data_IF_600713836493
#
_entry.id   IF_600713836493
#
_cell.length_a   1.000
_cell.length_b   1.000
_cell.length_c   1.000
_cell.angle_alpha   90.00
_cell.angle_beta   90.00
_cell.angle_gamma   90.00
#
_symmetry.space_group_name_H-M   'P 1'
#
loop_
_entity.id
_entity.type
_entity.pdbx_description
1 polymer ?
#
# COMPACT_ATOMS: atom_id res chain seq x y z
N UNK A 1 -9.42 -50.86 10.15
CA UNK A 1 -7.82 -50.09 11.00
C UNK A 1 -7.39 -49.15 10.26
N UNK A 2 -7.56 -47.79 11.29
CA UNK A 2 -6.83 -47.22 10.35
C UNK A 2 -5.68 -46.94 10.98
N UNK A 3 -4.86 -46.30 10.03
CA UNK A 3 -3.47 -45.86 10.37
C UNK A 3 -3.06 -44.39 9.98
N UNK A 4 -2.73 -43.57 10.92
CA UNK A 4 -2.28 -42.16 10.11
C UNK A 4 -0.52 -41.97 10.87
N UNK A 5 -0.09 -41.38 9.97
CA UNK A 5 1.00 -41.34 9.50
C UNK A 5 1.44 -39.80 9.56
N UNK A 6 1.97 -39.41 10.44
CA UNK A 6 1.84 -37.94 10.41
C UNK A 6 3.67 -37.40 10.56
N UNK A 7 4.38 -36.66 9.47
CA UNK A 7 5.50 -36.29 9.75
C UNK A 7 5.72 -34.96 9.54
N UNK A 8 6.48 -34.45 10.59
CA UNK A 8 6.60 -32.71 11.18
C UNK A 8 8.09 -32.53 10.80
N UNK A 9 8.25 -31.39 9.98
CA UNK A 9 9.73 -30.83 9.51
C UNK A 9 10.80 -30.57 10.96
N UNK A 10 12.20 -31.22 10.44
CA UNK A 10 12.63 -30.58 11.93
C UNK A 10 13.34 -28.66 11.66
N UNK A 11 14.54 -28.76 11.84
CA UNK A 11 15.14 -27.40 12.22
C UNK A 11 15.64 -27.13 10.85
N UNK A 12 15.46 -27.71 9.77
CA UNK A 12 15.72 -27.13 8.41
C UNK A 12 14.57 -26.65 7.72
N UNK A 13 13.23 -27.18 7.92
CA UNK A 13 12.02 -26.86 7.84
C UNK A 13 11.29 -27.40 8.48
N UNK A 14 10.84 -26.56 9.57
CA UNK A 14 9.86 -26.60 10.65
C UNK A 14 8.07 -26.35 10.55
N UNK A 15 8.03 -26.16 8.62
CA UNK A 15 6.43 -26.21 8.14
C UNK A 15 6.23 -27.04 7.44
N UNK A 16 7.09 -28.08 7.54
CA UNK A 16 6.98 -29.26 6.72
C UNK A 16 5.93 -29.93 7.59
N UNK A 17 4.90 -30.30 6.96
CA UNK A 17 3.58 -31.54 7.21
C UNK A 17 3.24 -32.25 6.18
N UNK A 18 3.83 -33.22 7.01
CA UNK A 18 3.01 -34.66 6.09
C UNK A 18 2.11 -35.33 6.82
N UNK A 19 0.99 -35.46 6.16
CA UNK A 19 -0.24 -36.43 6.89
C UNK A 19 -0.63 -37.38 5.65
N UNK A 20 -0.48 -38.60 6.22
CA UNK A 20 -1.37 -40.08 5.43
C UNK A 20 -2.42 -40.77 6.03
N UNK A 21 -3.52 -40.86 5.46
CA UNK A 21 -4.28 -41.84 6.17
C UNK A 21 -4.57 -42.55 5.15
N UNK A 22 -4.49 -43.54 6.06
CA UNK A 22 -4.48 -45.08 5.07
C UNK A 22 -5.65 -45.80 6.01
N UNK A 23 -7.05 -46.45 5.31
CA UNK A 23 -7.91 -47.25 5.86
C UNK A 23 -6.84 -48.58 5.21
N UNK A 24 -6.66 -49.72 6.36
CA UNK A 24 -6.60 -51.49 6.32
C UNK A 24 -8.12 -52.08 6.71
N UNK A 25 -8.33 -52.38 5.77
CA UNK A 25 -8.94 -53.68 5.42
C UNK A 25 -8.33 -55.23 5.55
N UNK A 26 -9.41 -56.29 6.16
CA UNK A 26 -8.71 -57.49 5.53
C UNK A 26 -8.58 -57.81 4.00
N UNK A 27 -8.77 -57.18 3.19
CA UNK A 27 -8.53 -57.45 1.67
C UNK A 27 -8.48 -56.49 1.06
N UNK A 28 -8.26 -55.08 1.47
CA UNK A 28 -7.32 -53.93 0.76
C UNK A 28 -6.83 -53.26 1.27
N UNK A 29 -5.95 -52.27 0.81
CA UNK A 29 -5.30 -51.22 1.64
C UNK A 29 -5.46 -50.07 0.64
N UNK A 30 -6.26 -48.92 1.07
CA UNK A 30 -6.64 -48.00 0.47
C UNK A 30 -6.13 -46.37 0.87
N UNK A 31 -5.82 -45.88 0.02
CA UNK A 31 -4.93 -44.06 1.05
C UNK A 31 -6.38 -43.55 0.79
N UNK A 32 -6.69 -42.61 2.31
CA UNK A 32 -8.02 -42.44 2.21
C UNK A 32 -7.96 -40.84 1.99
N UNK A 33 -6.74 -40.21 2.39
CA UNK A 33 -6.09 -38.36 2.80
C UNK A 33 -4.80 -38.59 2.35
N UNK A 34 -4.32 -38.11 1.42
CA UNK A 34 -2.76 -37.43 1.32
C UNK A 34 -2.91 -36.01 1.48
N UNK A 35 -2.17 -35.33 2.26
CA UNK A 35 -1.90 -34.17 2.10
C UNK A 35 -0.38 -33.64 2.56
N UNK A 36 0.37 -32.87 1.84
CA UNK A 36 1.62 -32.32 1.83
C UNK A 36 1.38 -30.92 1.45
N UNK A 37 2.11 -29.77 2.38
CA UNK A 37 2.17 -28.52 1.34
C UNK A 37 2.70 -28.11 2.48
N UNK A 38 3.52 -26.91 2.30
CA UNK A 38 4.47 -25.83 2.85
C UNK A 38 3.63 -24.34 2.66
N UNK A 39 2.76 -24.25 2.24
CA UNK A 39 1.25 -23.25 1.93
C UNK A 39 0.85 -22.96 3.06
N UNK A 40 0.98 -21.73 4.16
CA UNK A 40 0.32 -21.34 5.08
C UNK A 40 0.30 -19.77 4.67
N UNK A 41 -1.50 -19.97 4.52
CA UNK A 41 -2.13 -18.76 4.23
C UNK A 41 -2.73 -17.84 5.36
N UNK A 42 -2.19 -17.14 5.58
CA UNK A 42 -2.04 -16.18 7.05
C UNK A 42 -2.81 -14.74 6.74
N UNK A 43 -4.60 -15.13 6.82
CA UNK A 43 -5.02 -14.20 6.63
C UNK A 43 -4.99 -12.82 7.97
N UNK A 44 -5.14 -11.63 7.12
CA UNK A 44 -5.25 -10.64 8.46
C UNK A 44 -6.26 -10.73 9.54
N UNK A 45 -6.46 -10.40 10.64
CA UNK A 45 -6.81 -10.65 11.71
C UNK A 45 -7.40 -12.09 12.43
N UNK A 46 -6.29 -13.16 11.52
CA UNK A 46 -6.39 -14.60 12.87
C UNK A 46 -5.25 -14.04 13.37
N UNK A 47 -5.47 -14.70 15.00
CA UNK A 47 -4.72 -15.09 16.00
C UNK A 47 -4.03 -16.36 15.32
N UNK A 48 -2.40 -16.12 15.36
CA UNK A 48 -1.36 -17.23 15.24
C UNK A 48 -1.15 -17.83 16.53
N UNK A 49 -1.45 -19.39 15.61
CA UNK A 49 -1.49 -20.58 16.91
C UNK A 49 0.50 -20.27 17.49
N UNK A 50 0.23 -20.88 18.45
CA UNK A 50 1.43 -21.04 18.91
C UNK A 50 2.73 -21.82 18.02
N UNK A 51 2.00 -22.85 17.40
CA UNK A 51 3.08 -23.73 16.08
C UNK A 51 3.56 -22.53 14.89
N UNK A 52 2.26 -21.54 14.64
CA UNK A 52 2.76 -20.59 13.59
C UNK A 52 3.63 -19.83 13.70
N UNK A 53 4.12 -19.11 15.16
CA UNK A 53 4.49 -18.61 16.09
C UNK A 53 6.93 -19.00 15.53
N UNK A 54 7.09 -20.47 15.33
CA UNK A 54 8.28 -20.73 14.89
C UNK A 54 8.68 -20.56 13.62
N UNK A 55 7.68 -20.58 12.93
CA UNK A 55 8.22 -20.31 10.93
C UNK A 55 9.18 -18.91 10.71
N UNK A 56 10.00 -19.13 10.24
CA UNK A 56 11.49 -17.86 10.33
C UNK A 56 10.70 -17.13 8.64
N UNK A 57 9.75 -17.86 8.16
CA UNK A 57 9.21 -16.98 6.35
C UNK A 57 7.78 -17.38 6.77
N UNK A 58 7.12 -16.53 6.45
CA UNK A 58 5.56 -16.30 5.88
C UNK A 58 4.90 -15.49 4.99
N UNK A 59 4.13 -16.07 4.25
CA UNK A 59 3.37 -15.54 3.26
C UNK A 59 2.53 -14.86 4.12
N UNK A 60 2.46 -13.26 3.68
CA UNK A 60 1.74 -11.91 4.93
C UNK A 60 0.63 -11.46 3.83
N UNK A 61 -0.58 -11.33 4.64
CA UNK A 61 -1.49 -10.29 3.61
C UNK A 61 -1.10 -9.05 5.33
N UNK A 62 -1.40 -7.53 4.29
CA UNK A 62 -0.75 -7.20 5.65
C UNK A 62 -1.33 -5.44 5.19
N UNK A 63 -1.70 -4.39 6.11
CA UNK A 63 -1.61 -3.24 6.08
C UNK A 63 -2.30 -2.50 4.70
N UNK A 64 -3.53 -2.53 4.97
CA UNK A 64 -4.52 -1.89 4.10
C UNK A 64 -4.68 -0.53 4.70
N UNK A 65 -3.83 0.85 4.10
CA UNK A 65 -3.99 1.65 4.45
C UNK A 65 -4.61 2.93 3.55
N UNK A 66 -5.34 3.78 4.91
CA UNK A 66 -6.29 4.91 4.18
C UNK A 66 -5.23 6.22 4.96
N UNK A 67 -5.25 7.24 4.10
CA UNK A 67 -4.83 8.40 4.49
C UNK A 67 -5.14 10.49 3.80
N UNK A 68 -4.68 11.29 4.63
CA UNK A 68 -4.61 12.12 3.96
C UNK A 68 -3.59 12.86 3.55
N UNK A 69 -3.25 13.63 2.27
CA UNK A 69 -2.02 13.99 1.73
C UNK A 69 -2.03 15.31 1.72
N UNK A 70 -0.49 15.76 1.53
CA UNK A 70 -0.12 17.24 1.34
C UNK A 70 0.56 17.53 1.05
N UNK A 71 1.03 18.77 0.20
CA UNK A 71 2.13 19.10 -0.14
C UNK A 71 3.39 19.57 -0.05
N UNK A 72 4.56 19.58 -0.02
CA UNK A 72 5.66 20.57 0.24
C UNK A 72 6.78 21.05 -0.54
N UNK A 73 7.48 21.76 -0.60
CA UNK A 73 8.01 22.41 -1.36
C UNK A 73 7.34 23.06 -2.65
N UNK A 74 6.20 23.24 -2.70
CA UNK A 74 5.47 23.66 -4.04
C UNK A 74 5.15 24.97 -4.16
N UNK A 75 4.72 25.33 -5.35
CA UNK A 75 4.83 27.07 -6.01
C UNK A 75 4.10 27.48 -4.75
N UNK A 76 3.88 28.75 -4.30
CA UNK A 76 3.25 29.67 -3.59
C UNK A 76 1.37 29.40 -4.06
N UNK A 77 1.38 29.32 -5.42
CA UNK A 77 0.18 29.13 -6.02
C UNK A 77 -0.54 27.95 -6.09
N UNK A 78 0.07 26.44 -5.21
CA UNK A 78 -0.15 25.30 -5.40
C UNK A 78 -0.96 25.25 -4.36
N UNK A 79 -1.89 25.69 -3.96
CA UNK A 79 -2.88 25.71 -2.82
C UNK A 79 -3.93 23.87 -2.46
N UNK A 80 -2.71 22.80 -2.63
CA UNK A 80 -3.37 21.36 -1.97
C UNK A 80 -4.31 20.97 -0.55
N UNK A 81 -5.15 20.98 -0.39
CA UNK A 81 -5.98 20.97 0.59
C UNK A 81 -5.58 19.79 0.63
N UNK A 82 -5.02 19.81 2.29
CA UNK A 82 -4.80 18.25 2.88
C UNK A 82 -6.55 17.81 3.24
N UNK A 83 -7.24 18.19 3.83
CA UNK A 83 -8.54 17.55 4.07
C UNK A 83 -9.68 16.79 3.04
N UNK A 84 -9.39 16.97 1.89
CA UNK A 84 -9.87 17.04 0.19
C UNK A 84 -8.90 16.24 -0.37
N UNK A 85 -7.46 15.90 -0.24
CA UNK A 85 -6.41 14.90 -0.82
C UNK A 85 -6.05 13.61 0.17
N UNK A 86 -6.41 12.84 -0.81
CA UNK A 86 -6.25 11.26 0.15
C UNK A 86 -5.51 10.61 -0.60
N UNK A 87 -4.44 9.45 0.36
CA UNK A 87 -4.40 8.15 -0.45
C UNK A 87 -5.02 7.12 0.00
N UNK A 88 -4.86 5.90 -0.72
CA UNK A 88 -5.32 4.52 -0.46
C UNK A 88 -4.56 3.73 -0.81
N UNK A 89 -4.31 2.85 0.35
CA UNK A 89 -3.53 1.71 -0.37
C UNK A 89 -3.74 0.15 -0.03
N UNK A 90 -3.75 -0.38 -1.26
CA UNK A 90 -4.30 -1.80 -0.43
C UNK A 90 -3.47 -2.85 -0.22
N UNK A 91 -4.04 -3.70 0.71
CA UNK A 91 -3.51 -4.74 1.73
C UNK A 91 -2.04 -5.02 1.01
N UNK A 92 -0.92 -5.09 1.56
CA UNK A 92 0.07 -5.37 0.99
C UNK A 92 0.26 -7.20 0.88
N UNK A 93 0.30 -7.46 -0.30
CA UNK A 93 0.69 -9.18 -0.63
C UNK A 93 2.14 -9.68 -0.53
N UNK A 94 2.60 -10.29 0.20
CA UNK A 94 4.67 -10.28 0.48
C UNK A 94 4.25 -11.28 1.54
N UNK A 95 6.05 -11.23 1.69
CA UNK A 95 6.52 -12.59 2.65
C UNK A 95 7.05 -12.02 3.99
N UNK A 96 7.04 -12.03 4.95
CA UNK A 96 7.89 -11.54 6.19
C UNK A 96 8.55 -12.36 6.51
N UNK A 97 10.05 -12.29 6.79
CA UNK A 97 11.17 -12.73 7.59
C UNK A 97 11.31 -12.45 8.87
N UNK A 98 11.43 -13.43 10.02
CA UNK A 98 11.95 -13.61 11.29
C UNK A 98 13.13 -13.59 12.02
N UNK A 99 13.96 -12.62 11.57
CA UNK A 99 15.52 -13.23 11.67
C UNK A 99 16.02 -13.31 13.06
N UNK A 100 15.16 -13.16 14.32
CA UNK A 100 15.50 -13.40 15.43
C UNK A 100 14.72 -13.94 16.47
N UNK A 101 13.55 -13.28 16.22
CA UNK A 101 12.36 -13.93 17.07
C UNK A 101 11.32 -13.42 16.63
N UNK A 102 10.43 -14.20 16.69
CA UNK A 102 8.80 -13.70 17.02
C UNK A 102 8.01 -12.65 16.62
N UNK A 103 8.85 -11.59 17.03
CA UNK A 103 8.61 -10.23 17.61
C UNK A 103 8.62 -9.13 16.49
N UNK A 104 9.90 -9.66 15.79
CA UNK A 104 10.41 -8.70 14.85
C UNK A 104 10.99 -9.29 13.67
N UNK A 105 10.21 -8.50 12.36
CA UNK A 105 10.05 -9.27 11.28
C UNK A 105 10.57 -8.23 10.20
N UNK A 106 11.26 -8.41 8.76
CA UNK A 106 11.83 -8.10 7.68
C UNK A 106 10.82 -8.39 6.94
N UNK A 107 9.24 -7.68 6.24
CA UNK A 107 9.16 -7.92 5.28
C UNK A 107 8.84 -6.83 3.78
N UNK A 108 8.78 -7.55 2.84
CA UNK A 108 8.77 -7.14 1.10
C UNK A 108 7.39 -7.71 0.52
N UNK A 109 6.58 -6.70 0.17
CA UNK A 109 5.42 -7.12 -0.77
C UNK A 109 4.87 -6.28 -2.09
N UNK A 110 3.80 -6.42 -2.37
CA UNK A 110 3.33 -5.62 -3.55
C UNK A 110 2.01 -5.23 -2.88
N UNK A 111 1.26 -3.99 -2.99
CA UNK A 111 0.20 -3.47 -3.11
C UNK A 111 -0.04 -2.43 -4.40
N UNK A 112 -1.68 -1.99 -4.60
CA UNK A 112 -1.65 -0.87 -5.25
C UNK A 112 -2.01 0.34 -3.81
N UNK A 113 -1.03 1.26 -5.07
CA UNK A 113 -1.75 2.64 -4.33
C UNK A 113 -2.28 4.00 -5.34
N UNK A 114 -3.40 4.46 -4.78
CA UNK A 114 -3.82 5.67 -5.36
C UNK A 114 -3.34 6.95 -4.47
N UNK A 115 -2.98 7.79 -4.77
CA UNK A 115 -2.72 9.17 -3.97
C UNK A 115 -3.84 10.20 -5.28
N UNK A 116 -4.31 11.14 -4.48
CA UNK A 116 -5.08 12.30 -5.12
C UNK A 116 -4.72 13.39 -4.31
N UNK A 117 -4.34 14.48 -5.15
CA UNK A 117 -3.92 15.54 -4.96
C UNK A 117 -4.91 17.36 -5.51
N UNK A 118 -5.39 17.33 -4.42
CA UNK A 118 -6.71 17.96 -4.83
C UNK A 118 -7.06 19.53 -4.45
N UNK A 119 -6.62 20.49 -5.09
CA UNK A 119 -6.95 22.23 -5.24
C UNK A 119 -8.26 22.41 -5.07
N UNK A 120 -8.58 23.20 -4.03
CA UNK A 120 -9.90 24.05 -4.22
C UNK A 120 -10.27 25.72 -3.96
N UNK A 121 -9.04 25.69 -4.10
CA UNK A 121 -8.75 27.31 -4.08
C UNK A 121 -8.63 27.95 -5.66
N UNK A 122 -8.35 28.98 -5.55
CA UNK A 122 -8.31 30.00 -6.81
C UNK A 122 -7.76 29.34 -8.07
N UNK A 123 -6.88 28.59 -7.96
CA UNK A 123 -5.86 28.21 -9.06
C UNK A 123 -6.24 26.77 -9.10
N UNK A 124 -5.88 26.07 -10.11
CA UNK A 124 -6.18 25.17 -11.31
C UNK A 124 -5.32 24.71 -11.69
N UNK A 125 -4.84 23.21 -12.14
CA UNK A 125 -3.63 22.99 -13.17
C UNK A 125 -4.22 22.84 -14.37
N UNK A 126 -3.93 23.13 -15.35
CA UNK A 126 -3.48 23.54 -16.75
C UNK A 126 -2.77 22.32 -17.28
N UNK A 127 -3.08 22.11 -18.46
CA UNK A 127 -2.31 21.42 -19.42
C UNK A 127 -2.75 21.91 -20.52
N UNK A 128 -1.42 22.63 -21.16
CA UNK A 128 -1.68 23.02 -22.78
C UNK A 128 -1.54 22.31 -23.86
N UNK A 129 -1.97 22.36 -25.35
CA UNK A 129 -1.60 21.36 -26.29
C UNK A 129 -0.21 20.98 -26.37
N UNK A 130 0.94 21.53 -25.72
CA UNK A 130 2.02 20.88 -25.98
C UNK A 130 2.12 20.03 -24.45
N UNK A 131 3.30 19.90 -24.19
CA UNK A 131 3.52 18.88 -22.84
C UNK A 131 3.54 19.43 -21.23
N UNK A 132 3.40 20.58 -21.56
CA UNK A 132 3.70 21.46 -20.13
C UNK A 132 2.79 21.64 -19.41
N UNK A 133 2.57 21.53 -18.01
CA UNK A 133 1.76 21.71 -16.89
C UNK A 133 1.99 22.65 -16.15
N UNK A 134 1.09 23.73 -15.86
CA UNK A 134 1.55 24.77 -14.75
C UNK A 134 0.04 25.31 -14.12
N UNK A 135 0.44 26.24 -13.35
CA UNK A 135 -0.71 26.54 -12.61
C UNK A 135 -1.69 27.41 -12.72
N UNK A 136 -2.75 27.56 -13.17
CA UNK A 136 -3.36 28.99 -13.74
C UNK A 136 -4.49 29.20 -12.68
N UNK A 137 -5.15 30.74 -13.00
CA UNK A 137 -6.49 31.28 -12.22
C UNK A 137 -7.71 30.58 -12.99
N UNK A 138 -8.81 30.26 -12.35
CA UNK A 138 -9.97 30.24 -12.86
C UNK A 138 -10.03 31.19 -13.69
N UNK A 139 -11.21 31.44 -14.81
CA UNK A 139 -12.17 32.59 -15.31
C UNK A 139 -12.82 33.60 -14.18
N UNK A 140 -12.62 34.58 -14.52
CA UNK A 140 -13.53 35.54 -13.36
C UNK A 140 -15.20 34.87 -13.72
N UNK A 141 -15.44 34.81 -12.53
CA UNK A 141 -16.97 34.57 -12.23
C UNK A 141 -17.35 32.79 -12.44
N UNK A 142 -15.84 32.49 -12.34
CA UNK A 142 -16.17 30.81 -12.42
C UNK A 142 -16.74 30.25 -11.18
N UNK A 143 -17.64 29.65 -10.63
CA UNK A 143 -17.94 28.56 -9.89
C UNK A 143 -17.15 27.69 -9.98
N UNK A 144 -15.88 27.45 -8.85
CA UNK A 144 -14.84 26.50 -8.43
C UNK A 144 -15.11 25.21 -7.98
N UNK A 145 -15.33 23.86 -8.24
CA UNK A 145 -15.39 22.84 -7.76
C UNK A 145 -13.90 22.48 -7.48
N UNK A 146 -13.04 21.53 -8.43
CA UNK A 146 -11.75 21.58 -7.78
C UNK A 146 -10.74 21.23 -8.92
N UNK A 147 -9.74 21.02 -8.64
CA UNK A 147 -8.97 20.60 -9.66
C UNK A 147 -7.59 19.67 -8.81
N UNK A 148 -7.58 18.21 -9.16
CA UNK A 148 -6.50 17.24 -9.15
C UNK A 148 -5.97 16.53 -9.83
N UNK A 149 -4.68 16.04 -8.98
CA UNK A 149 -3.46 15.45 -9.86
C UNK A 149 -4.15 13.78 -8.97
N UNK A 150 -4.60 12.79 -9.57
CA UNK A 150 -4.66 11.48 -9.13
C UNK A 150 -3.49 10.70 -9.95
N UNK A 151 -2.44 9.62 -9.02
CA UNK A 151 -1.52 8.82 -9.54
C UNK A 151 -1.85 7.62 -8.62
N UNK A 152 -1.65 6.54 -9.91
CA UNK A 152 -1.87 5.88 -9.42
C UNK A 152 -0.76 4.58 -9.49
N UNK A 153 0.34 3.73 -8.53
CA UNK A 153 1.11 2.80 -8.57
C UNK A 153 0.99 1.40 -8.15
N UNK A 154 2.23 0.80 -8.66
CA UNK A 154 2.48 -0.13 -8.33
C UNK A 154 3.52 -0.40 -6.89
N UNK A 155 3.50 -0.63 -5.79
CA UNK A 155 4.10 -0.20 -4.65
C UNK A 155 4.91 -1.46 -3.91
N UNK A 156 5.97 -1.36 -3.85
CA UNK A 156 6.92 -2.50 -3.39
C UNK A 156 7.47 -2.14 -1.99
N UNK A 157 6.44 -2.27 -0.92
CA UNK A 157 6.80 -1.88 0.28
C UNK A 157 8.03 -2.54 1.09
N UNK A 158 9.08 -2.06 1.44
CA UNK A 158 10.40 -2.83 2.49
C UNK A 158 9.92 -2.65 3.80
N UNK A 159 9.83 -3.15 4.91
CA UNK A 159 9.44 -2.62 5.76
C UNK A 159 9.76 -4.31 7.12
N UNK A 160 10.58 -3.25 7.66
CA UNK A 160 11.05 -3.72 9.37
C UNK A 160 9.95 -3.38 10.62
N UNK A 161 9.47 -4.04 11.19
CA UNK A 161 8.37 -4.13 12.12
C UNK A 161 8.65 -4.86 13.13
N UNK A 162 8.42 -4.45 14.60
CA UNK A 162 8.79 -4.77 15.57
C UNK A 162 7.46 -4.52 16.55
N UNK A 163 7.05 -5.77 16.81
CA UNK A 163 5.98 -6.13 17.40
C UNK A 163 6.32 -6.68 19.20
N UNK A 164 5.64 -5.63 20.39
CA UNK A 164 5.78 -5.65 21.70
C UNK A 164 4.73 -6.61 22.06
N UNK A 165 5.10 -7.21 23.32
CA UNK A 165 3.96 -8.80 24.06
C UNK A 165 2.83 -8.33 24.22
N UNK A 166 2.75 -6.87 24.65
CA UNK A 166 1.62 -5.67 25.06
C UNK A 166 0.59 -5.94 23.39
N UNK A 167 0.77 -6.51 22.19
CA UNK A 167 0.15 -5.85 21.06
C UNK A 167 0.40 -4.35 20.73
N UNK A 168 1.64 -3.85 21.01
CA UNK A 168 2.06 -2.37 20.05
C UNK A 168 2.79 -3.17 19.01
N UNK A 169 2.22 -2.41 17.67
CA UNK A 169 3.36 -2.46 16.68
C UNK A 169 4.35 -1.55 16.22
N UNK A 170 5.08 -1.39 15.86
CA UNK A 170 6.08 -0.02 15.47
C UNK A 170 6.89 -0.78 14.15
N UNK A 171 6.91 0.04 13.23
CA UNK A 171 6.98 -0.31 11.68
C UNK A 171 7.95 0.70 11.12
N UNK A 172 8.57 0.68 10.28
CA UNK A 172 9.75 1.50 9.68
C UNK A 172 10.36 0.90 8.21
N UNK A 173 10.15 1.52 6.99
CA UNK A 173 10.37 1.17 6.03
C UNK A 173 10.47 2.28 4.83
N UNK A 174 10.96 1.62 4.00
CA UNK A 174 11.10 2.27 2.19
C UNK A 174 9.62 1.91 1.16
N UNK A 175 9.20 2.07 0.42
CA UNK A 175 8.06 2.11 -0.33
C UNK A 175 8.76 2.51 -1.68
N UNK A 176 9.24 1.41 -2.92
CA UNK A 176 9.04 2.13 -3.63
C UNK A 176 7.96 1.80 -4.72
N UNK A 177 7.71 2.74 -5.63
CA UNK A 177 6.29 2.88 -6.47
C UNK A 177 6.95 3.52 -7.44
N UNK A 178 6.15 2.14 -8.72
CA UNK A 178 6.34 2.27 -10.01
C UNK A 178 5.17 3.35 -10.34
N UNK A 179 5.35 4.45 -10.71
CA UNK A 179 3.76 4.99 -10.91
C UNK A 179 3.52 4.56 -12.09
N UNK A 180 2.47 3.98 -12.82
CA UNK A 180 2.23 3.79 -14.42
C UNK A 180 0.89 4.34 -15.01
N UNK A 181 0.37 5.19 -13.84
CA UNK A 181 -0.94 6.32 -14.29
C UNK A 181 -1.20 7.14 -13.93
N UNK A 182 -1.30 8.83 -14.36
CA UNK A 182 -1.45 9.68 -13.40
C UNK A 182 -2.49 10.49 -14.56
N UNK A 183 -3.59 11.13 -13.39
CA UNK A 183 -4.47 11.80 -14.48
C UNK A 183 -4.57 13.21 -14.02
N UNK A 184 -4.87 14.75 -14.70
CA UNK A 184 -5.59 15.56 -14.33
C UNK A 184 -6.85 15.73 -14.56
N UNK A 185 -7.65 16.04 -13.19
CA UNK A 185 -8.43 16.95 -14.23
C UNK A 185 -9.33 17.74 -12.76
N UNK A 186 -9.86 18.55 -13.76
CA UNK A 186 -10.47 20.35 -13.18
C UNK A 186 -12.17 19.95 -13.71
N UNK A 187 -12.55 20.61 -12.67
CA UNK A 187 -14.05 21.14 -12.99
C UNK A 187 -14.49 22.27 -12.31
N UNK A 188 -15.25 22.95 -13.09
CA UNK A 188 -16.08 24.25 -12.55
C UNK A 188 -17.08 24.66 -13.18
N UNK A 189 -17.89 25.61 -12.76
CA UNK A 189 -19.44 26.16 -14.05
C UNK A 189 -18.70 27.47 -14.09
N UNK A 190 -19.15 27.72 -15.14
CA UNK A 190 -18.94 29.47 -15.97
C UNK A 190 -20.37 29.35 -16.36
N UNK A 191 -21.25 30.74 -16.37
CA UNK A 191 -22.49 30.72 -16.89
C UNK A 191 -23.11 30.06 -17.11
N UNK A 192 -23.51 29.30 -16.07
CA UNK A 192 -24.08 28.02 -15.94
C UNK A 192 -23.68 26.91 -16.74
N UNK A 193 -22.59 26.55 -17.52
CA UNK A 193 -22.19 25.57 -17.88
C UNK A 193 -20.54 25.03 -17.35
N UNK A 194 -21.47 23.67 -17.44
CA UNK A 194 -20.14 22.74 -16.59
C UNK A 194 -18.88 22.12 -17.30
N UNK A 195 -17.73 22.99 -17.39
CA UNK A 195 -16.61 22.93 -17.41
C UNK A 195 -15.59 21.70 -17.28
N UNK A 196 -15.63 20.53 -17.58
CA UNK A 196 -14.85 19.26 -16.99
C UNK A 196 -13.51 18.97 -18.42
N UNK A 197 -12.29 19.54 -17.59
CA UNK A 197 -11.30 19.19 -18.22
C UNK A 197 -10.25 17.85 -17.44
N UNK A 198 -10.00 17.06 -18.80
CA UNK A 198 -9.37 15.61 -17.87
C UNK A 198 -8.14 15.07 -19.50
N UNK A 199 -7.08 15.33 -18.43
CA UNK A 199 -6.09 14.66 -19.11
C UNK A 199 -5.16 13.44 -18.37
N UNK A 200 -4.80 12.58 -19.48
CA UNK A 200 -4.23 11.58 -18.65
C UNK A 200 -2.72 11.41 -18.83
N UNK A 201 -1.72 12.11 -19.61
CA UNK A 201 -0.41 12.21 -20.02
C UNK A 201 -0.18 13.57 -19.53
N UNK A 202 0.11 13.03 -18.20
CA UNK A 202 0.55 14.64 -17.37
C UNK A 202 2.37 14.51 -16.90
N UNK A 203 2.79 13.83 -17.45
CA UNK A 203 4.45 13.38 -17.01
C UNK A 203 4.38 12.97 -15.65
N UNK A 204 3.94 11.86 -15.01
CA UNK A 204 4.41 11.91 -13.62
C UNK A 204 6.23 11.09 -13.28
N UNK A 205 6.41 11.30 -12.32
CA UNK A 205 8.04 10.77 -12.08
C UNK A 205 7.55 8.77 -12.39
N UNK A 206 8.28 7.74 -12.93
CA UNK A 206 7.93 6.85 -13.61
C UNK A 206 8.38 5.98 -11.94
N UNK A 207 9.55 6.24 -11.35
CA UNK A 207 9.63 6.08 -9.98
C UNK A 207 10.23 6.53 -9.12
N UNK A 208 9.37 6.31 -7.78
CA UNK A 208 9.72 7.04 -6.30
C UNK A 208 9.63 6.24 -5.50
N UNK A 209 10.53 6.93 -4.49
CA UNK A 209 11.02 6.02 -2.77
C UNK A 209 10.23 6.84 -1.79
N UNK A 210 9.30 6.70 -1.01
CA UNK A 210 8.76 6.88 0.28
C UNK A 210 9.17 6.20 1.73
N UNK A 211 9.27 6.94 2.41
CA UNK A 211 9.66 6.32 3.99
C UNK A 211 8.57 6.35 4.44
N UNK A 212 8.46 5.50 5.07
CA UNK A 212 7.20 5.27 6.22
C UNK A 212 7.19 4.66 7.34
N UNK A 213 6.72 5.43 8.56
CA UNK A 213 6.86 5.34 9.99
C UNK A 213 5.50 5.08 10.06
N UNK A 214 5.28 3.88 11.27
CA UNK A 214 4.00 3.31 11.48
C UNK A 214 3.73 2.98 13.04
N UNK A 215 2.79 3.05 13.56
CA UNK A 215 2.75 2.89 15.02
C UNK A 215 1.14 1.98 15.31
N UNK A 216 1.30 0.96 15.96
CA UNK A 216 0.06 0.09 15.69
C UNK A 216 -0.20 -0.16 17.51
N UNK A 217 -1.99 -0.30 17.53
CA UNK A 217 -2.07 -1.39 18.62
C UNK A 217 -3.27 -2.53 18.31
N UNK A 218 -2.38 -4.09 18.39
CA UNK A 218 -3.89 -4.68 17.94
C UNK A 218 -4.14 -4.30 16.08
N UNK A 219 -5.28 -4.23 16.13
CA UNK A 219 -5.12 -4.44 14.31
C UNK A 219 -5.10 -2.93 13.45
N UNK A 220 -5.27 -2.05 14.00
CA UNK A 220 -4.95 -0.15 14.06
C UNK A 220 -3.93 0.13 14.39
N UNK A 221 -3.15 1.09 13.54
CA UNK A 221 -2.54 2.19 13.67
C UNK A 221 -2.10 3.07 13.39
N UNK A 222 -1.60 3.99 13.02
CA UNK A 222 -1.28 5.58 12.24
C UNK A 222 0.21 5.20 11.67
N UNK A 223 0.18 5.87 10.67
CA UNK A 223 1.07 5.86 10.23
C UNK A 223 1.60 7.44 9.25
N UNK A 224 2.69 7.95 8.81
CA UNK A 224 2.84 8.72 8.46
C UNK A 224 4.34 8.70 7.27
N UNK A 225 3.90 9.07 6.42
CA UNK A 225 4.68 8.66 5.18
C UNK A 225 5.58 9.73 4.29
N UNK A 226 6.41 10.22 3.84
CA UNK A 226 7.40 11.61 3.15
C UNK A 226 7.64 10.88 2.28
N UNK A 227 7.37 11.60 1.31
CA UNK A 227 7.50 11.04 -0.88
C UNK A 227 8.50 12.64 -0.66
N UNK A 228 10.20 11.90 -0.68
CA UNK A 228 11.06 12.69 -1.28
C UNK A 228 11.63 13.28 -2.76
N UNK A 229 10.79 12.43 -3.24
CA UNK A 229 11.10 12.25 -4.95
C UNK A 229 9.79 13.60 -5.04
N UNK A 230 10.26 13.79 -6.42
CA UNK A 230 8.84 15.07 -6.70
C UNK A 230 7.87 14.04 -7.53
N UNK A 231 6.59 14.37 -7.64
CA UNK A 231 5.32 13.28 -8.06
C UNK A 231 5.15 13.35 -9.52
N UNK A 232 5.89 14.89 -10.07
CA UNK A 232 5.84 15.01 -11.38
C UNK A 232 7.21 15.38 -12.22
N UNK A 233 7.68 14.85 -12.95
CA UNK A 233 8.60 15.24 -13.91
C UNK A 233 8.63 16.80 -13.88
N UNK A 234 10.30 17.41 -13.33
CA UNK A 234 9.78 18.66 -13.26
C UNK A 234 10.31 19.71 -14.39
N UNK A 235 10.87 18.66 -15.59
CA UNK A 235 10.68 19.69 -16.60
C UNK A 235 9.21 19.63 -17.84
N UNK A 236 8.24 19.17 -17.02
CA UNK A 236 7.10 18.95 -17.27
C UNK A 236 5.93 19.42 -16.48
N UNK A 237 6.34 20.14 -15.19
CA UNK A 237 5.01 20.63 -14.11
C UNK A 237 5.59 21.13 -13.36
N UNK A 238 4.46 21.54 -12.14
CA UNK A 238 5.19 22.10 -10.87
C UNK A 238 5.82 21.13 -9.71
N UNK A 239 6.98 21.91 -9.47
CA UNK A 239 7.76 20.95 -8.52
C UNK A 239 7.10 21.03 -6.93
N UNK A 240 6.71 19.01 -6.48
CA UNK A 240 6.51 18.77 -4.99
C UNK A 240 7.13 18.12 -4.89
N UNK A 241 6.79 17.88 -3.79
CA UNK A 241 6.78 16.10 -2.66
C UNK A 241 5.63 16.64 -2.44
N UNK A 242 5.91 15.08 -1.63
CA UNK A 242 4.50 14.63 -0.44
C UNK A 242 4.78 14.45 0.85
N UNK A 243 3.94 14.55 1.82
CA UNK A 243 3.84 13.89 3.48
C UNK A 243 2.31 13.43 3.35
N UNK A 244 1.96 12.58 3.52
CA UNK A 244 0.75 11.48 3.80
C UNK A 244 0.66 11.35 5.32
N UNK A 245 -0.51 11.35 6.09
CA UNK A 245 -0.96 10.89 7.53
C UNK A 245 -2.59 9.74 7.25
N UNK A 246 -2.41 8.94 8.15
CA UNK A 246 -3.43 8.22 8.17
C UNK A 246 -3.40 6.89 8.73
N UNK A 247 -4.49 6.15 9.08
CA UNK A 247 -4.54 4.88 9.90
C UNK A 247 -3.69 3.72 8.38
N UNK A 248 -3.68 3.11 9.23
CA UNK A 248 -3.25 1.17 9.00
C UNK A 248 -4.42 0.14 9.79
N UNK A 249 -4.38 -0.43 8.99
CA UNK A 249 -4.97 -1.78 9.57
C UNK A 249 -4.03 -2.92 9.49
N UNK A 250 -3.92 -3.85 10.30
CA UNK A 250 -2.68 -4.79 10.44
C UNK A 250 -2.96 -5.86 10.36
#
# INVERSE_FOLDING_TARGET
>A
NRLMVEIDGKKDNPSFRYVREVEISPSDVSVTKERSGNWDFNIPFRKRTPEQRHKRNEFVVKDFKIGLSTVQGAPDNMDVSMGSSWEITTPTFGWAYYPWNTETSLSIGLACSWRNYRMTGKHRFVKDAGTDMYIDSYPEGADIQFSRIKVFSWAVPVMFTHETRNKFSFSLGAIVNFNTHASLKTRYKLDGQEYKLTDNNIHQTPVTVDLQASIGYKSVGFYVKYSPCKVLDTAYGPEFTALSVGLVLF
#
